data_IF_453280042679
#
_entry.id   IF_453280042679
#
_cell.length_a   1.000
_cell.length_b   1.000
_cell.length_c   1.000
_cell.angle_alpha   90.00
_cell.angle_beta   90.00
_cell.angle_gamma   90.00
#
_symmetry.space_group_name_H-M   'P 1'
#
loop_
_entity.id
_entity.type
_entity.pdbx_description
1 polymer ?
#
# COMPACT_ATOMS: atom_id res chain seq x y z
N UNK A 1 -12.31 -9.04 -2.91
CA UNK A 1 -11.35 -7.85 -3.80
C UNK A 1 -10.50 -7.27 -2.65
N UNK A 2 -8.90 -6.83 -3.73
CA UNK A 2 -7.85 -6.47 -3.01
C UNK A 2 -7.33 -5.14 -4.08
N UNK A 3 -6.43 -4.43 -3.70
CA UNK A 3 -5.46 -3.91 -4.20
C UNK A 3 -4.27 -4.40 -4.42
N UNK A 4 -3.56 -4.01 -5.80
CA UNK A 4 -2.21 -4.89 -6.19
C UNK A 4 -1.41 -3.11 -6.59
N UNK A 5 -0.63 -2.91 -6.30
CA UNK A 5 0.47 -1.98 -7.26
C UNK A 5 1.39 -2.54 -7.72
N UNK A 6 1.54 -2.27 -8.75
CA UNK A 6 2.71 -2.55 -9.76
C UNK A 6 3.31 -1.31 -10.76
N UNK A 7 4.80 -1.70 -11.48
CA UNK A 7 5.03 -1.09 -12.30
C UNK A 7 4.94 -1.30 -13.37
N UNK A 8 4.34 -0.67 -13.94
CA UNK A 8 3.56 -1.18 -15.66
C UNK A 8 3.32 -2.99 -15.51
N UNK A 9 2.37 -3.23 -16.57
CA UNK A 9 2.08 -4.69 -16.53
C UNK A 9 2.65 -5.90 -16.54
N UNK A 10 4.27 -5.38 -16.36
CA UNK A 10 5.14 -6.73 -16.21
C UNK A 10 6.06 -6.55 -14.53
N UNK A 11 6.16 -6.00 -13.89
CA UNK A 11 6.64 -5.82 -13.03
C UNK A 11 6.13 -6.48 -11.71
N UNK A 12 7.42 -6.77 -10.67
CA UNK A 12 7.02 -6.90 -9.16
C UNK A 12 5.75 -6.46 -8.48
N UNK A 13 4.68 -7.56 -8.20
CA UNK A 13 2.79 -6.85 -7.69
C UNK A 13 3.05 -7.44 -6.17
N UNK A 14 2.19 -6.06 -5.42
CA UNK A 14 2.42 -5.92 -3.95
C UNK A 14 0.99 -5.96 -3.77
N UNK A 15 -0.09 -7.09 -3.53
CA UNK A 15 -1.25 -7.54 -3.47
C UNK A 15 -1.43 -7.09 -1.86
N UNK A 16 -2.59 -6.33 -1.56
CA UNK A 16 -3.40 -6.41 -0.39
C UNK A 16 -4.99 -6.57 -0.29
N UNK A 17 -5.63 -7.43 0.72
CA UNK A 17 -6.68 -6.90 0.64
C UNK A 17 -7.61 -5.35 1.27
N UNK A 18 -8.64 -5.37 0.87
CA UNK A 18 -9.03 -4.01 0.35
C UNK A 18 -9.08 -2.87 1.89
N UNK A 19 -9.35 -3.78 3.04
CA UNK A 19 -9.24 -3.19 4.71
C UNK A 19 -7.96 -2.35 4.82
N UNK A 20 -6.94 -3.49 4.32
CA UNK A 20 -5.39 -3.35 4.72
C UNK A 20 -5.09 -2.25 3.69
N UNK A 21 -5.65 -2.51 2.58
CA UNK A 21 -4.89 -1.69 1.10
C UNK A 21 -5.36 0.43 1.83
N UNK A 22 -6.79 0.20 2.56
CA UNK A 22 -7.15 1.72 2.49
C UNK A 22 -6.23 2.55 3.55
N UNK A 23 -5.83 1.41 4.74
CA UNK A 23 -4.83 1.94 5.40
C UNK A 23 -3.62 2.32 4.92
N UNK A 24 -2.96 1.82 4.22
CA UNK A 24 -1.94 2.15 3.25
C UNK A 24 -1.89 3.29 2.41
N UNK A 25 -3.05 3.27 1.53
CA UNK A 25 -3.68 4.48 0.74
C UNK A 25 -3.77 5.75 1.38
N UNK A 26 -4.37 5.34 2.62
CA UNK A 26 -4.77 7.01 3.55
C UNK A 26 -3.30 7.18 3.95
N UNK A 27 -2.22 6.26 4.21
CA UNK A 27 -1.29 6.86 5.09
C UNK A 27 -0.23 7.38 4.07
N UNK A 28 -0.34 7.36 2.41
CA UNK A 28 0.33 7.39 0.98
C UNK A 28 -0.52 8.96 0.67
N UNK A 29 -1.47 9.17 1.17
CA UNK A 29 -2.37 10.68 1.15
C UNK A 29 -3.40 10.05 -0.16
N UNK A 30 -4.16 9.20 -0.90
CA UNK A 30 -4.82 8.74 -1.87
C UNK A 30 -6.42 8.40 -1.02
N UNK A 31 -7.65 8.93 -2.11
CA UNK A 31 -8.80 8.75 -1.57
C UNK A 31 -8.74 7.70 -1.91
N UNK A 32 -8.58 7.21 -3.43
CA UNK A 32 -9.18 6.53 -4.16
C UNK A 32 -8.91 4.77 -4.43
N UNK A 33 -9.09 4.08 -4.39
CA UNK A 33 -8.32 2.54 -4.02
C UNK A 33 -8.14 2.43 -5.58
N UNK A 34 -7.85 3.01 -6.99
CA UNK A 34 -7.19 3.10 -7.84
C UNK A 34 -6.66 4.23 -8.29
N UNK A 35 -6.03 3.72 -9.01
CA UNK A 35 -4.83 5.39 -9.71
C UNK A 35 -3.21 4.92 -10.44
N UNK A 36 -2.97 6.14 -11.16
CA UNK A 36 -1.56 5.81 -11.41
C UNK A 36 -1.00 7.32 -10.82
N UNK A 37 0.44 6.99 -11.04
CA UNK A 37 1.45 8.51 -10.58
C UNK A 37 2.76 8.19 -11.16
N UNK A 38 3.14 9.24 -11.83
CA UNK A 38 4.51 8.99 -11.53
C UNK A 38 5.80 8.35 -10.74
N UNK A 39 6.53 7.22 -10.90
CA UNK A 39 6.89 6.94 -10.07
C UNK A 39 8.05 8.02 -9.01
N UNK A 40 8.59 8.72 -9.47
CA UNK A 40 9.31 9.95 -8.60
C UNK A 40 8.68 10.99 -7.57
N UNK A 41 7.01 10.89 -8.09
CA UNK A 41 6.11 11.30 -7.08
C UNK A 41 5.68 10.34 -5.81
N UNK A 42 5.52 9.31 -6.75
CA UNK A 42 4.64 7.98 -5.30
C UNK A 42 6.21 7.73 -4.58
N UNK A 43 7.63 7.55 -5.61
CA UNK A 43 8.28 7.41 -4.07
C UNK A 43 8.21 8.47 -3.19
N UNK A 44 8.35 9.46 -3.77
CA UNK A 44 8.08 11.06 -2.87
C UNK A 44 7.26 10.38 -1.85
N UNK A 45 5.81 10.67 -1.74
CA UNK A 45 4.45 9.88 -1.05
C UNK A 45 5.33 8.98 0.08
N UNK A 46 5.78 7.87 -0.37
CA UNK A 46 6.40 6.63 0.38
C UNK A 46 7.71 7.42 1.64
N UNK A 47 8.10 7.96 0.70
CA UNK A 47 9.03 8.48 1.62
C UNK A 47 8.66 9.33 2.83
N UNK A 48 7.83 10.25 2.66
CA UNK A 48 7.24 11.00 3.48
C UNK A 48 6.28 10.02 4.52
N UNK A 49 4.90 8.95 3.98
CA UNK A 49 4.75 8.19 5.21
C UNK A 49 5.73 7.12 5.53
N UNK A 50 6.86 6.96 5.52
CA UNK A 50 7.63 6.57 6.17
C UNK A 50 8.34 7.16 7.38
N UNK A 51 8.41 8.29 7.07
CA UNK A 51 8.80 9.11 8.26
C UNK A 51 7.68 9.80 9.28
N UNK A 52 6.70 9.91 8.64
CA UNK A 52 5.53 10.68 9.75
C UNK A 52 4.57 9.46 10.13
N UNK A 53 4.69 8.20 9.42
CA UNK A 53 3.67 7.45 10.02
C UNK A 53 3.75 6.90 11.72
N UNK A 54 3.27 6.93 12.58
CA UNK A 54 3.06 6.19 13.63
C UNK A 54 3.37 5.09 13.49
N UNK A 55 4.19 4.00 14.63
CA UNK A 55 4.16 2.84 14.58
C UNK A 55 2.82 2.30 14.34
N UNK A 56 2.34 1.40 13.55
CA UNK A 56 0.85 1.30 13.20
C UNK A 56 0.66 -0.02 14.24
N UNK A 57 -0.37 0.25 15.53
CA UNK A 57 -0.64 -0.53 16.51
C UNK A 57 -0.94 -1.81 16.21
N UNK A 58 -1.75 -2.17 14.43
CA UNK A 58 -1.95 -3.40 14.27
C UNK A 58 -3.86 -3.23 14.52
N UNK A 59 -4.70 -3.81 13.67
CA UNK A 59 -6.25 -4.18 14.03
C UNK A 59 -6.30 -5.43 14.12
N UNK A 60 -6.58 -6.18 15.39
CA UNK A 60 -7.32 -6.94 15.49
C UNK A 60 -8.27 -8.12 14.53
N UNK A 61 -8.10 -9.25 14.24
CA UNK A 61 -9.15 -9.54 13.36
C UNK A 61 -10.39 -9.83 14.33
N UNK A 62 -11.60 -8.90 13.60
CA UNK A 62 -12.84 -8.77 14.13
C UNK A 62 -13.94 -9.70 13.50
N UNK A 63 -14.76 -10.33 13.89
CA UNK A 63 -16.07 -11.11 13.69
C UNK A 63 -17.11 -10.76 14.03
N UNK A 64 -18.22 -9.96 13.29
CA UNK A 64 -19.13 -9.91 13.52
C UNK A 64 -19.87 -10.71 13.13
N UNK A 65 -20.50 -12.06 13.77
CA UNK A 65 -21.29 -12.83 13.29
C UNK A 65 -20.96 -13.82 11.92
N UNK A 66 -20.44 -14.63 12.12
CA UNK A 66 -19.67 -16.01 11.51
C UNK A 66 -19.64 -15.41 10.22
N UNK A 67 -19.99 -14.78 9.01
CA UNK A 67 -20.12 -14.29 7.78
C UNK A 67 -18.82 -13.48 7.15
N UNK A 68 -18.76 -12.63 8.21
CA UNK A 68 -17.49 -11.59 8.01
C UNK A 68 -16.63 -11.60 8.76
N UNK A 69 -15.05 -11.82 8.37
CA UNK A 69 -14.38 -11.79 8.94
C UNK A 69 -13.66 -10.76 8.63
N UNK A 70 -13.37 -9.89 9.10
CA UNK A 70 -12.54 -8.38 8.87
C UNK A 70 -11.11 -8.87 9.02
N UNK A 71 -10.26 -9.52 8.30
CA UNK A 71 -8.88 -9.97 8.34
C UNK A 71 -8.09 -9.63 9.08
N UNK A 72 -8.10 -8.52 10.23
CA UNK A 72 -7.06 -7.88 10.86
C UNK A 72 -5.83 -7.24 10.33
N UNK A 73 -4.93 -6.81 10.89
CA UNK A 73 -3.14 -6.59 10.48
C UNK A 73 -2.36 -6.53 12.04
N UNK A 74 -1.43 -7.39 11.83
CA UNK A 74 -0.64 -7.00 12.69
C UNK A 74 0.09 -5.62 13.07
N UNK A 75 0.39 -5.57 13.97
CA UNK A 75 1.07 -4.23 14.49
C UNK A 75 2.45 -3.77 12.91
N UNK A 76 2.71 -2.81 12.97
CA UNK A 76 4.11 -2.51 11.93
C UNK A 76 3.30 -3.33 10.76
N UNK A 77 2.44 -3.54 9.79
CA UNK A 77 2.13 -3.91 9.02
C UNK A 77 1.81 -2.73 7.85
N UNK A 78 1.69 -1.63 8.09
CA UNK A 78 1.46 -0.30 7.31
C UNK A 78 2.90 -0.59 6.93
N UNK A 79 4.16 0.21 7.64
CA UNK A 79 5.68 -0.05 7.89
C UNK A 79 6.08 -1.06 6.57
N UNK A 80 5.48 -2.31 7.01
CA UNK A 80 6.03 -3.59 6.29
C UNK A 80 5.79 -2.91 4.76
N UNK A 81 4.42 -3.02 4.78
CA UNK A 81 4.33 -2.40 3.38
C UNK A 81 4.43 -1.21 2.73
N UNK A 82 5.15 -0.11 2.84
CA UNK A 82 5.44 0.61 2.74
C UNK A 82 6.80 0.90 2.03
N UNK A 83 7.35 -0.05 3.33
CA UNK A 83 8.99 -0.63 2.70
C UNK A 83 8.94 -1.19 1.46
N UNK A 84 8.03 -2.55 1.27
CA UNK A 84 7.61 -2.91 -0.21
C UNK A 84 7.23 -1.90 -1.57
N UNK A 85 6.39 -0.82 -1.37
CA UNK A 85 5.94 -0.13 -2.03
C UNK A 85 7.48 0.98 -2.22
N UNK A 86 8.37 1.13 -0.96
CA UNK A 86 9.58 2.04 -1.47
C UNK A 86 10.64 1.24 -2.68
N UNK A 87 10.89 0.08 -2.30
CA UNK A 87 11.45 -1.19 -3.22
C UNK A 87 10.75 -1.08 -4.68
N UNK A 88 9.80 -1.00 -4.52
CA UNK A 88 9.41 -1.30 -5.93
C UNK A 88 9.26 0.46 -6.66
N UNK A 89 8.49 1.85 -5.86
CA UNK A 89 8.70 2.62 -6.53
C UNK A 89 10.40 3.23 -6.98
N UNK A 90 11.53 2.66 -6.06
CA UNK A 90 12.96 3.26 -6.25
C UNK A 90 13.30 2.52 -8.08
N UNK A 91 12.95 1.23 -7.78
CA UNK A 91 13.32 0.44 -9.20
C UNK A 91 12.60 1.05 -10.67
N UNK A 92 11.17 1.59 -10.37
CA UNK A 92 9.78 1.81 -10.91
C UNK A 92 10.50 3.31 -11.63
N UNK A 93 11.18 4.47 -10.41
CA UNK A 93 11.88 5.64 -11.00
C UNK A 93 13.63 5.34 -11.80
N UNK A 94 13.92 4.75 -11.37
CA UNK A 94 15.01 4.33 -11.80
C UNK A 94 14.44 4.15 -13.21
N UNK A 95 13.73 2.87 -13.99
CA UNK A 95 13.17 2.92 -14.97
C UNK A 95 12.61 3.45 -15.61
N UNK A 96 12.04 4.85 -15.26
CA UNK A 96 11.16 5.62 -15.89
C UNK A 96 9.97 5.60 -16.42
N UNK A 97 9.13 4.24 -15.36
CA UNK A 97 7.76 3.87 -14.92
C UNK A 97 6.98 4.11 -14.59
N UNK A 98 5.47 4.34 -15.14
CA UNK A 98 4.70 4.11 -13.84
C UNK A 98 4.13 3.33 -12.71
N UNK A 99 3.80 3.61 -11.71
CA UNK A 99 3.34 2.55 -10.50
C UNK A 99 1.71 3.21 -10.83
N UNK A 100 0.88 2.34 -10.70
CA UNK A 100 -0.39 1.60 -10.54
C UNK A 100 -1.25 0.89 -10.08
N UNK A 101 -2.20 1.48 -9.79
CA UNK A 101 -2.73 0.16 -8.53
C UNK A 101 -4.39 0.33 -8.85
N UNK A 102 -4.99 -0.68 -8.09
CA UNK A 102 -6.56 -1.39 -8.35
C UNK A 102 -6.62 -2.60 -8.59
#
# INVERSE_FOLDING_TARGET
MSVVFSAECQGDFIDMNNSNASAVLDALGYSEPYGEEDAELFLGRVLLALAVAPADAGLPATGTDTRFIDCGRPAGYVQMRLEELHALAQYAATAGLLITWG
#
